data_IF_065917092556
#
_entry.id   IF_065917092556
#
_cell.length_a   1.000
_cell.length_b   1.000
_cell.length_c   1.000
_cell.angle_alpha   90.00
_cell.angle_beta   90.00
_cell.angle_gamma   90.00
#
_symmetry.space_group_name_H-M   'P 1'
#
loop_
_entity.id
_entity.type
_entity.pdbx_description
1 polymer ?
#
# COMPACT_ATOMS: atom_id res chain seq x y z
N UNK A 1 35.32 8.16 -3.67
CA UNK A 1 35.60 7.60 -2.66
C UNK A 1 36.05 6.52 -2.51
N UNK A 2 37.47 5.56 -1.85
CA UNK A 2 37.69 4.53 -1.66
C UNK A 2 37.91 4.69 -0.15
N UNK A 3 37.42 2.91 0.27
CA UNK A 3 37.98 2.58 1.33
C UNK A 3 38.92 1.33 1.16
N UNK A 4 39.95 1.21 2.43
CA UNK A 4 40.78 0.16 2.33
C UNK A 4 40.70 -0.45 3.31
N UNK A 5 41.12 -1.82 2.94
CA UNK A 5 40.57 -2.36 4.30
C UNK A 5 42.47 -3.11 4.88
N UNK A 6 42.85 -3.55 6.22
CA UNK A 6 43.81 -3.82 6.65
C UNK A 6 45.01 -5.04 5.62
N UNK A 7 43.83 -5.50 4.70
CA UNK A 7 44.33 -6.57 3.89
C UNK A 7 44.70 -6.03 2.29
N UNK A 8 44.21 -4.49 2.27
CA UNK A 8 44.55 -3.51 1.11
C UNK A 8 43.58 -4.10 0.07
N UNK A 9 42.53 -4.44 0.09
CA UNK A 9 40.66 -4.43 -0.23
C UNK A 9 40.62 -3.01 -0.51
N UNK A 10 40.74 -2.41 -1.60
CA UNK A 10 39.85 -0.66 -2.09
C UNK A 10 38.46 -0.95 -2.21
N UNK A 11 38.14 -0.48 -1.84
CA UNK A 11 36.46 -0.58 -2.53
C UNK A 11 36.64 0.98 -3.19
N UNK A 12 35.62 1.06 -3.81
CA UNK A 12 35.63 2.35 -4.92
C UNK A 12 34.47 2.55 -5.03
N UNK A 13 33.23 3.83 -4.85
CA UNK A 13 32.14 4.86 -5.25
C UNK A 13 32.60 5.64 -5.53
N UNK A 14 31.64 6.04 -6.78
CA UNK A 14 31.44 7.27 -7.33
C UNK A 14 29.95 7.84 -6.91
N UNK A 15 30.25 9.40 -6.90
CA UNK A 15 28.46 9.67 -6.24
C UNK A 15 28.36 11.34 -6.31
N UNK A 16 27.14 11.53 -5.98
CA UNK A 16 27.03 13.45 -5.92
C UNK A 16 27.00 13.93 -4.92
N UNK A 17 27.45 15.54 -4.80
CA UNK A 17 28.03 16.09 -3.34
C UNK A 17 26.40 15.98 -2.45
N UNK A 18 26.48 16.10 -1.31
CA UNK A 18 25.54 16.16 -0.63
C UNK A 18 25.01 14.71 -0.01
N UNK A 19 24.82 13.73 -1.45
CA UNK A 19 23.95 12.30 -1.34
C UNK A 19 24.88 11.21 -0.17
N UNK A 20 24.31 10.54 0.47
CA UNK A 20 24.75 9.87 1.60
C UNK A 20 24.99 8.87 0.99
N UNK A 21 26.63 7.98 0.95
CA UNK A 21 27.42 6.88 0.18
C UNK A 21 27.19 5.90 1.14
N UNK A 22 26.88 4.32 0.92
CA UNK A 22 27.23 3.30 2.06
C UNK A 22 28.16 2.54 1.40
N UNK A 23 28.92 2.21 2.17
CA UNK A 23 30.33 0.89 2.12
C UNK A 23 29.90 -0.23 2.78
N UNK A 24 30.02 -1.33 2.58
CA UNK A 24 29.66 -2.30 2.98
C UNK A 24 30.51 -2.79 3.71
N UNK A 25 30.88 -2.56 5.10
CA UNK A 25 32.18 -3.16 5.84
C UNK A 25 32.33 -4.32 5.64
N UNK A 26 33.30 -5.27 5.52
CA UNK A 26 33.50 -6.72 5.52
C UNK A 26 33.76 -7.10 7.30
N UNK A 27 33.57 -8.54 7.45
CA UNK A 27 33.26 -8.64 8.67
C UNK A 27 34.77 -9.39 9.77
N UNK A 28 34.82 -8.02 10.22
CA UNK A 28 36.07 -7.71 11.10
C UNK A 28 36.48 -8.46 12.50
N UNK A 29 37.77 -8.96 12.43
CA UNK A 29 38.13 -10.14 13.50
C UNK A 29 37.86 -9.04 14.99
N UNK A 30 37.86 -9.41 15.90
CA UNK A 30 38.09 -8.23 17.25
C UNK A 30 39.19 -7.71 17.14
N UNK A 31 39.10 -6.51 17.55
CA UNK A 31 40.48 -5.27 17.06
C UNK A 31 40.74 -3.78 17.31
N UNK A 32 40.99 -3.44 17.20
CA UNK A 32 41.45 -2.12 16.78
C UNK A 32 41.53 -1.23 15.23
N UNK A 33 40.86 -0.89 14.41
CA UNK A 33 41.25 -0.45 13.24
C UNK A 33 41.06 0.93 12.80
N UNK A 34 41.83 1.60 11.78
CA UNK A 34 41.50 2.14 11.01
C UNK A 34 40.48 2.77 9.73
N UNK A 35 39.41 3.40 9.73
CA UNK A 35 38.55 3.50 8.54
C UNK A 35 39.68 4.24 7.63
N UNK A 36 39.99 4.57 6.54
CA UNK A 36 40.58 5.84 5.56
C UNK A 36 39.15 5.78 4.60
N UNK A 37 38.73 6.89 4.44
CA UNK A 37 38.33 7.31 3.65
C UNK A 37 38.52 8.15 2.40
N UNK A 38 39.03 8.08 1.76
CA UNK A 38 39.68 9.43 0.47
C UNK A 38 38.41 9.99 -0.66
N UNK A 39 38.20 11.35 -0.72
CA UNK A 39 37.90 11.66 -1.85
C UNK A 39 38.36 12.19 -2.84
N UNK A 40 38.04 12.22 -4.04
CA UNK A 40 38.92 12.59 -5.19
C UNK A 40 37.35 13.48 -6.09
N UNK A 41 38.26 15.23 -6.20
CA UNK A 41 37.29 15.89 -7.00
C UNK A 41 38.20 17.14 -8.10
N UNK A 42 37.73 16.87 -9.60
CA UNK A 42 38.86 17.37 -10.13
C UNK A 42 39.65 17.44 -10.08
N UNK A 43 40.74 16.54 -9.51
CA UNK A 43 42.14 16.18 -9.84
C UNK A 43 42.83 16.11 -7.96
N UNK A 44 41.85 17.31 -7.76
CA UNK A 44 42.15 17.07 -6.14
C UNK A 44 41.73 16.14 -5.38
N UNK A 45 42.20 15.62 -4.40
CA UNK A 45 42.19 14.98 -3.28
C UNK A 45 42.22 14.84 -1.88
N UNK A 46 41.51 14.63 -0.87
CA UNK A 46 41.00 14.87 0.44
C UNK A 46 41.02 13.22 0.98
N UNK A 47 41.81 12.51 2.64
CA UNK A 47 41.58 11.60 3.18
C UNK A 47 41.07 11.33 5.01
N UNK A 48 40.39 11.05 5.47
CA UNK A 48 39.73 11.12 6.50
C UNK A 48 40.31 10.09 6.95
N UNK A 49 40.59 9.85 8.15
CA UNK A 49 41.15 8.66 8.93
C UNK A 49 40.11 8.17 10.02
N UNK A 50 39.12 7.22 10.57
CA UNK A 50 38.44 7.58 11.59
C UNK A 50 39.03 6.12 12.32
N UNK A 51 38.97 6.10 13.47
CA UNK A 51 39.55 4.93 14.43
C UNK A 51 38.03 4.04 14.50
N UNK A 52 38.47 2.69 14.53
CA UNK A 52 37.18 1.95 14.75
C UNK A 52 37.50 1.15 15.94
N UNK A 53 36.72 0.34 17.13
CA UNK A 53 36.96 -0.58 17.49
C UNK A 53 36.20 -1.95 17.29
N UNK A 54 36.29 -2.81 17.22
CA UNK A 54 35.74 -4.19 17.19
C UNK A 54 35.68 -5.02 18.38
N UNK A 55 34.54 -5.36 18.91
CA UNK A 55 34.60 -6.01 20.40
C UNK A 55 33.89 -7.03 20.07
N UNK A 56 34.57 -7.72 20.78
CA UNK A 56 33.49 -9.00 21.17
C UNK A 56 32.26 -8.47 22.35
N UNK A 57 30.65 -8.89 21.71
CA UNK A 57 29.35 -8.65 21.86
C UNK A 57 28.59 -9.65 22.73
N UNK A 58 28.55 -9.89 23.09
CA UNK A 58 27.40 -10.09 24.00
C UNK A 58 26.07 -9.98 23.69
N UNK A 59 25.73 -8.97 23.07
CA UNK A 59 24.63 -8.11 22.62
C UNK A 59 24.20 -8.99 21.25
N UNK A 60 22.48 -10.25 21.66
CA UNK A 60 22.46 -11.12 20.51
C UNK A 60 21.26 -9.65 19.85
N UNK A 61 21.16 -9.80 18.48
CA UNK A 61 20.80 -9.10 17.87
C UNK A 61 19.76 -9.90 17.05
N UNK A 62 18.03 -9.78 17.33
CA UNK A 62 17.18 -10.21 16.62
C UNK A 62 16.97 -10.13 15.23
N UNK A 63 17.22 -11.25 14.03
CA UNK A 63 16.98 -10.95 12.72
C UNK A 63 15.95 -11.14 12.30
N UNK A 64 15.14 -11.16 11.56
CA UNK A 64 13.86 -11.34 10.92
C UNK A 64 13.64 -11.25 9.66
N UNK A 65 13.30 -11.90 9.07
CA UNK A 65 13.20 -12.18 7.61
C UNK A 65 11.83 -12.94 7.58
N UNK A 66 11.22 -11.87 6.34
CA UNK A 66 9.75 -12.40 5.76
C UNK A 66 9.80 -12.61 4.68
N UNK A 67 9.31 -13.55 3.95
CA UNK A 67 9.33 -14.52 2.28
C UNK A 67 7.69 -14.57 2.37
N UNK A 68 6.90 -14.72 1.45
CA UNK A 68 5.96 -15.64 1.22
C UNK A 68 6.96 -16.98 0.48
N UNK A 69 6.21 -17.77 0.97
CA UNK A 69 6.29 -19.26 1.08
C UNK A 69 6.18 -19.79 -0.78
N UNK A 70 7.03 -20.31 -1.11
CA UNK A 70 6.94 -21.45 -2.29
C UNK A 70 6.52 -22.52 -1.78
N UNK A 71 6.18 -23.53 -2.34
CA UNK A 71 6.55 -24.88 -1.97
C UNK A 71 8.38 -25.70 -2.48
N UNK A 72 8.59 -26.04 -1.03
CA UNK A 72 10.29 -26.93 -1.02
C UNK A 72 10.54 -26.09 -0.61
N UNK A 73 10.66 -24.40 -0.24
CA UNK A 73 11.35 -23.57 0.30
C UNK A 73 11.39 -24.08 1.97
N UNK A 74 12.97 -23.53 2.12
CA UNK A 74 13.29 -24.01 3.41
C UNK A 74 13.82 -22.34 3.95
N UNK A 75 13.27 -22.15 5.40
CA UNK A 75 13.69 -20.78 5.91
C UNK A 75 15.32 -20.96 6.20
N UNK A 76 15.50 -19.10 6.40
CA UNK A 76 16.56 -19.49 6.78
C UNK A 76 16.55 -19.59 8.30
N UNK A 77 17.84 -20.27 8.62
CA UNK A 77 18.07 -20.79 10.59
C UNK A 77 19.09 -20.20 10.86
N UNK A 78 19.10 -19.62 11.65
CA UNK A 78 19.94 -19.07 12.81
C UNK A 78 21.12 -20.38 12.94
N UNK A 79 22.86 -20.03 12.72
CA UNK A 79 23.49 -21.11 12.68
C UNK A 79 24.03 -21.02 14.29
N UNK A 80 23.49 -19.53 15.31
CA UNK A 80 23.42 -19.27 16.62
C UNK A 80 22.50 -18.85 17.28
N UNK A 81 21.50 -19.76 18.34
CA UNK A 81 20.71 -19.04 19.22
C UNK A 81 19.42 -20.07 18.43
N UNK A 82 18.18 -19.55 19.13
CA UNK A 82 17.04 -20.18 19.00
C UNK A 82 16.38 -19.26 18.13
N UNK A 83 15.98 -20.08 16.89
CA UNK A 83 14.49 -19.78 15.63
C UNK A 83 13.06 -19.44 15.59
N UNK A 84 13.17 -18.69 15.97
CA UNK A 84 11.00 -19.11 15.40
C UNK A 84 10.94 -18.54 14.21
N UNK A 85 10.18 -20.10 13.69
CA UNK A 85 9.47 -19.31 12.48
C UNK A 85 7.94 -19.77 12.72
N UNK A 86 7.11 -18.36 12.21
CA UNK A 86 5.77 -17.94 12.41
C UNK A 86 5.07 -18.35 10.79
N UNK A 87 4.26 -19.06 11.03
CA UNK A 87 3.21 -19.08 9.81
C UNK A 87 2.22 -18.21 9.22
N UNK A 88 1.63 -17.62 8.45
CA UNK A 88 0.40 -16.80 8.49
C UNK A 88 0.10 -16.66 6.96
N UNK A 89 -1.20 -16.10 7.11
CA UNK A 89 -1.85 -15.92 5.77
C UNK A 89 -0.91 -14.81 5.21
N UNK A 90 -0.71 -14.32 4.22
CA UNK A 90 0.41 -13.46 3.56
C UNK A 90 -1.21 -12.46 3.41
N UNK A 91 -2.21 -12.41 2.89
CA UNK A 91 -3.14 -11.37 2.57
C UNK A 91 -3.67 -10.58 3.78
N UNK A 92 -3.71 -11.46 5.43
CA UNK A 92 -4.05 -11.61 6.58
C UNK A 92 -3.26 -9.98 6.76
N UNK A 93 -2.02 -10.84 7.23
CA UNK A 93 -0.47 -10.32 7.63
C UNK A 93 -0.37 -8.90 6.78
N UNK A 94 -0.80 -8.34 5.82
CA UNK A 94 -0.26 -7.64 4.78
C UNK A 94 -1.99 -6.69 4.97
N UNK A 95 -2.58 -7.05 5.41
CA UNK A 95 -3.95 -5.99 5.90
C UNK A 95 -3.60 -5.87 7.20
N UNK A 96 -3.28 -6.63 8.44
CA UNK A 96 -2.61 -6.33 9.59
C UNK A 96 -1.75 -5.17 9.45
N UNK A 97 -0.59 -4.90 8.65
CA UNK A 97 0.29 -4.07 8.47
C UNK A 97 -0.38 -2.84 7.59
N UNK A 98 -0.77 -2.98 6.91
CA UNK A 98 -1.62 -1.71 6.55
C UNK A 98 -2.56 -1.14 7.44
N UNK A 99 -3.26 -1.44 8.18
CA UNK A 99 -4.15 -1.04 8.84
C UNK A 99 -3.36 -0.65 10.34
N UNK A 100 -2.45 -1.46 10.60
CA UNK A 100 -1.64 -0.29 11.73
C UNK A 100 -0.38 0.79 11.13
N UNK A 101 -0.14 0.74 9.88
CA UNK A 101 0.43 2.05 9.29
C UNK A 101 -0.46 3.06 9.01
N UNK A 102 -1.85 2.46 8.28
CA UNK A 102 -2.83 4.01 7.82
C UNK A 102 -3.50 4.62 9.34
N UNK A 103 -3.69 3.93 10.75
CA UNK A 103 -4.24 4.31 11.66
C UNK A 103 -3.08 5.50 12.01
N UNK A 104 -2.20 5.64 12.18
CA UNK A 104 -1.23 6.88 12.69
C UNK A 104 -1.06 7.82 11.62
N UNK A 105 -2.07 7.85 10.43
CA UNK A 105 -1.83 8.78 9.35
C UNK A 105 -2.58 10.58 10.00
N UNK A 106 -2.13 11.31 9.68
CA UNK A 106 -2.47 12.87 10.37
C UNK A 106 -4.10 13.26 10.06
N UNK A 107 -5.06 13.27 11.05
CA UNK A 107 -6.33 13.64 10.72
C UNK A 107 -7.04 14.80 10.41
N UNK A 108 -6.24 15.47 9.84
CA UNK A 108 -6.79 16.48 9.12
C UNK A 108 -7.22 16.64 7.91
N UNK A 109 -6.85 15.63 7.23
CA UNK A 109 -7.64 15.14 6.17
C UNK A 109 -8.81 14.48 5.67
N UNK A 110 -9.94 14.58 5.14
CA UNK A 110 -11.42 13.26 4.76
C UNK A 110 -10.58 12.08 4.95
N UNK A 111 -9.69 11.61 3.45
CA UNK A 111 -9.47 10.80 3.36
C UNK A 111 -8.41 9.94 4.21
N UNK A 112 -7.47 10.38 5.10
CA UNK A 112 -6.81 10.53 6.50
C UNK A 112 -7.30 9.97 7.64
N UNK A 113 -8.23 10.76 7.89
CA UNK A 113 -9.39 10.30 9.14
C UNK A 113 -10.19 9.31 8.79
N UNK A 114 -10.76 9.25 7.69
CA UNK A 114 -11.27 7.71 7.22
C UNK A 114 -10.77 6.80 7.06
N UNK A 115 -9.64 6.53 6.92
CA UNK A 115 -8.00 5.52 6.86
C UNK A 115 -7.75 4.96 8.50
N UNK A 116 -7.68 6.18 8.89
CA UNK A 116 -7.37 5.86 9.93
C UNK A 116 -9.10 4.94 10.95
N UNK A 117 -10.03 5.51 10.71
CA UNK A 117 -11.12 4.88 11.51
C UNK A 117 -11.47 3.42 10.96
N UNK A 118 -11.62 3.15 9.32
CA UNK A 118 -11.39 2.09 8.61
C UNK A 118 -10.28 1.28 9.46
N UNK A 119 -9.26 1.51 9.43
CA UNK A 119 -8.00 0.33 10.15
C UNK A 119 -8.38 0.07 11.62
N UNK A 120 -8.77 1.47 12.42
CA UNK A 120 -9.10 1.40 14.04
C UNK A 120 -10.64 0.16 14.27
N UNK A 121 -11.09 0.08 12.86
CA UNK A 121 -12.66 -0.99 13.77
C UNK A 121 -11.59 -2.24 12.70
N UNK A 122 -10.86 -2.30 12.03
CA UNK A 122 -10.77 -3.62 11.89
C UNK A 122 -9.41 -4.65 12.67
N UNK A 123 -8.80 -3.68 13.14
CA UNK A 123 -7.60 -3.87 14.26
C UNK A 123 -8.71 -4.33 15.48
N UNK A 124 -9.96 -3.59 15.45
CA UNK A 124 -10.51 -4.19 17.10
C UNK A 124 -11.23 -5.32 16.64
N UNK A 125 -12.17 -5.51 15.37
CA UNK A 125 -13.02 -6.51 15.17
C UNK A 125 -12.46 -7.84 14.64
N UNK A 126 -11.56 -7.55 14.02
CA UNK A 126 -10.87 -8.85 13.26
C UNK A 126 -9.50 -9.36 13.79
N UNK A 127 -9.05 -8.03 14.01
CA UNK A 127 -7.60 -8.81 15.04
C UNK A 127 -7.37 -8.61 16.28
N UNK A 128 -8.45 -8.00 17.03
CA UNK A 128 -8.50 -7.93 18.60
C UNK A 128 -7.47 -7.03 19.41
N UNK A 129 -7.11 -6.29 18.66
CA UNK A 129 -6.35 -5.36 19.40
C UNK A 129 -6.44 -4.47 20.21
N UNK A 130 -5.54 -3.87 21.17
CA UNK A 130 -6.29 -2.92 21.79
C UNK A 130 -6.09 -1.65 20.78
N UNK A 131 -7.19 -1.24 20.43
CA UNK A 131 -7.55 0.55 19.83
C UNK A 131 -7.69 1.81 20.63
N UNK A 132 -7.68 2.59 20.45
CA UNK A 132 -7.95 3.81 20.54
C UNK A 132 -8.56 4.63 19.47
N UNK A 133 -9.70 4.69 19.77
CA UNK A 133 -10.32 5.23 18.06
C UNK A 133 -10.74 6.62 17.76
N UNK A 134 -10.37 6.94 16.84
CA UNK A 134 -10.18 8.06 16.53
C UNK A 134 -11.38 9.11 16.30
N UNK A 135 -11.91 10.02 17.07
CA UNK A 135 -13.12 10.71 16.61
C UNK A 135 -13.21 11.06 14.90
N UNK A 136 -13.66 10.46 14.54
CA UNK A 136 -13.54 10.86 13.00
C UNK A 136 -15.02 11.76 12.90
N UNK A 137 -15.35 13.20 13.03
CA UNK A 137 -16.48 13.16 12.55
C UNK A 137 -16.78 13.95 10.43
N UNK A 138 -17.31 13.27 9.83
CA UNK A 138 -17.21 13.86 8.42
C UNK A 138 -18.33 14.94 8.58
N UNK A 139 -19.34 15.24 9.45
CA UNK A 139 -19.94 16.54 9.35
C UNK A 139 -18.75 17.65 9.06
N UNK A 140 -17.61 17.74 9.71
CA UNK A 140 -16.72 18.56 9.68
C UNK A 140 -16.17 19.12 8.25
N UNK A 141 -16.03 18.11 6.93
CA UNK A 141 -15.97 18.28 5.77
C UNK A 141 -17.08 18.58 4.98
N UNK A 142 -18.30 18.91 5.32
CA UNK A 142 -19.18 19.46 4.50
C UNK A 142 -19.20 20.74 4.29
N UNK A 143 -19.71 21.10 2.76
CA UNK A 143 -19.40 22.33 2.38
C UNK A 143 -21.30 22.95 1.94
N UNK A 144 -21.13 23.78 1.74
CA UNK A 144 -22.44 24.39 0.68
C UNK A 144 -23.27 23.18 -0.35
N UNK A 145 -22.41 22.91 -1.01
CA UNK A 145 -22.57 22.40 -2.04
C UNK A 145 -22.11 20.30 -2.39
N UNK A 146 -21.47 20.09 -1.45
CA UNK A 146 -20.43 19.10 -1.15
C UNK A 146 -20.11 18.31 -0.26
N UNK A 147 -18.55 17.61 -0.17
CA UNK A 147 -17.77 17.46 0.77
C UNK A 147 -16.38 17.69 0.42
N UNK A 148 -15.67 18.29 1.15
CA UNK A 148 -14.25 18.98 0.79
C UNK A 148 -13.42 17.82 1.56
N UNK A 149 -12.09 18.40 0.98
CA UNK A 149 -11.03 17.00 1.45
C UNK A 149 -10.51 17.38 2.94
N UNK A 150 -10.57 19.15 3.10
CA UNK A 150 -10.37 19.66 4.67
C UNK A 150 -11.47 20.34 5.26
N UNK A 151 -11.83 20.78 6.33
CA UNK A 151 -12.87 21.24 6.93
C UNK A 151 -13.39 22.74 6.32
N UNK A 152 -11.79 23.39 5.91
CA UNK A 152 -12.30 24.61 4.58
C UNK A 152 -12.39 24.85 3.43
N UNK A 153 -11.89 23.22 2.90
CA UNK A 153 -11.49 23.46 1.83
C UNK A 153 -12.96 23.26 0.30
N UNK A 154 -12.59 23.49 -0.65
CA UNK A 154 -13.57 23.27 -1.52
C UNK A 154 -14.21 21.93 -1.91
N UNK A 155 -14.75 21.47 -2.05
CA UNK A 155 -15.53 20.27 -2.61
C UNK A 155 -14.71 19.13 -3.74
N UNK A 156 -14.28 17.93 -2.97
CA UNK A 156 -13.26 17.26 -3.31
C UNK A 156 -14.34 16.17 -4.15
N UNK A 157 -14.52 16.06 -5.22
CA UNK A 157 -15.51 14.47 -5.24
C UNK A 157 -15.06 13.15 -5.83
N UNK A 158 -13.52 13.16 -5.99
CA UNK A 158 -12.48 12.01 -6.19
C UNK A 158 -12.47 11.51 -4.29
N UNK A 159 -12.27 12.37 -3.68
CA UNK A 159 -12.04 11.18 -1.71
C UNK A 159 -13.63 11.28 -1.24
N UNK A 160 -14.70 12.66 -1.55
CA UNK A 160 -16.25 12.16 -1.66
C UNK A 160 -16.28 10.73 -1.86
N UNK A 161 -16.04 10.43 -3.19
CA UNK A 161 -16.87 8.96 -4.53
C UNK A 161 -16.53 8.15 -3.38
N UNK A 162 -14.69 8.31 -3.04
CA UNK A 162 -13.85 7.04 -2.51
C UNK A 162 -14.25 6.67 -1.28
N UNK A 163 -14.82 7.68 -0.31
CA UNK A 163 -15.12 7.76 0.86
C UNK A 163 -17.24 7.35 1.24
N UNK A 164 -18.28 7.63 -0.05
CA UNK A 164 -19.03 7.17 0.53
C UNK A 164 -19.68 6.52 0.65
N UNK A 165 -19.11 5.52 0.75
CA UNK A 165 -19.48 3.83 1.28
C UNK A 165 -19.29 3.19 2.70
N UNK A 166 -18.01 4.05 2.90
CA UNK A 166 -18.07 3.72 4.38
C UNK A 166 -19.28 4.43 5.49
N UNK A 167 -19.19 3.43 6.46
CA UNK A 167 -20.34 3.61 7.42
C UNK A 167 -20.14 4.71 8.35
N UNK A 168 -19.22 4.97 8.31
CA UNK A 168 -18.49 6.24 9.28
C UNK A 168 -18.75 7.17 8.12
N UNK A 169 -19.26 7.63 7.15
CA UNK A 169 -19.91 8.56 5.77
C UNK A 169 -21.53 8.98 6.03
N UNK A 170 -21.97 7.78 6.80
CA UNK A 170 -23.54 7.80 7.47
C UNK A 170 -24.01 9.42 7.53
N UNK A 171 -23.29 9.90 8.42
CA UNK A 171 -24.23 11.21 8.58
C UNK A 171 -24.03 12.21 7.91
N UNK A 172 -23.64 12.07 6.52
CA UNK A 172 -23.23 12.63 5.69
C UNK A 172 -24.00 12.65 3.81
N UNK A 173 -24.32 11.47 4.11
CA UNK A 173 -25.16 10.57 3.12
C UNK A 173 -26.40 10.76 2.21
N UNK A 174 -26.90 12.10 2.77
CA UNK A 174 -28.57 12.81 2.21
C UNK A 174 -27.57 13.64 1.30
N UNK A 175 -26.39 14.32 2.03
CA UNK A 175 -25.90 15.50 1.16
C UNK A 175 -24.68 15.04 -0.25
N UNK A 176 -24.46 13.83 -0.07
CA UNK A 176 -23.13 13.06 -1.03
C UNK A 176 -24.33 12.85 -2.06
N UNK A 177 -25.63 12.31 -1.76
CA UNK A 177 -26.22 11.38 -3.15
C UNK A 177 -26.66 12.48 -3.61
N UNK A 178 -27.25 14.03 -2.81
CA UNK A 178 -27.83 15.11 -3.81
C UNK A 178 -26.87 15.56 -4.73
N UNK A 179 -25.59 15.35 -4.09
CA UNK A 179 -24.85 16.19 -4.86
C UNK A 179 -24.23 15.41 -5.90
N UNK A 180 -24.32 14.35 -5.91
CA UNK A 180 -23.57 13.31 -7.42
C UNK A 180 -24.46 12.84 -7.91
N UNK A 181 -25.89 13.05 -7.54
CA UNK A 181 -27.04 13.06 -8.75
C UNK A 181 -26.61 14.43 -9.23
N UNK A 182 -26.53 15.00 -9.03
CA UNK A 182 -26.58 17.04 -9.63
C UNK A 182 -25.35 16.63 -10.64
N UNK A 183 -23.96 15.95 -10.20
CA UNK A 183 -22.88 15.83 -10.89
C UNK A 183 -23.40 15.19 -12.35
N UNK A 184 -23.70 13.86 -11.82
CA UNK A 184 -24.39 13.27 -13.11
C UNK A 184 -25.35 13.69 -14.04
N UNK A 185 -26.64 14.20 -13.56
CA UNK A 185 -27.27 15.00 -14.44
C UNK A 185 -27.20 16.56 -15.03
N UNK A 186 -25.74 16.92 -14.59
CA UNK A 186 -25.61 18.69 -14.90
C UNK A 186 -24.58 18.29 -16.83
N UNK A 187 -25.24 18.93 -17.56
CA UNK A 187 -24.52 18.75 -19.36
C UNK A 187 -23.30 19.28 -19.01
N UNK A 188 -22.53 20.30 -18.10
CA UNK A 188 -21.59 20.69 -18.08
C UNK A 188 -20.48 20.28 -17.26
N UNK A 189 -20.65 18.77 -16.60
CA UNK A 189 -19.85 17.86 -15.78
C UNK A 189 -19.00 17.57 -17.11
N UNK A 190 -17.64 17.25 -16.59
CA UNK A 190 -16.73 16.49 -17.79
C UNK A 190 -16.75 15.31 -17.04
N UNK A 191 -15.82 14.27 -17.55
CA UNK A 191 -15.83 13.18 -17.89
C UNK A 191 -15.70 12.30 -16.42
N UNK A 192 -14.44 12.88 -16.03
CA UNK A 192 -13.76 12.43 -14.23
C UNK A 192 -14.92 12.91 -13.45
N UNK A 193 -15.23 14.07 -13.39
CA UNK A 193 -16.32 14.21 -12.68
C UNK A 193 -17.11 13.44 -12.75
N UNK A 194 -17.90 12.93 -13.50
CA UNK A 194 -19.22 11.84 -13.52
C UNK A 194 -18.83 10.51 -13.20
N UNK A 195 -17.46 10.02 -13.57
CA UNK A 195 -17.13 9.10 -13.35
C UNK A 195 -16.94 8.54 -11.86
N UNK A 196 -16.24 9.65 -11.08
CA UNK A 196 -16.25 9.33 -9.88
C UNK A 196 -18.06 9.87 -9.20
N UNK A 197 -18.53 10.76 -9.31
CA UNK A 197 -19.94 10.67 -9.26
C UNK A 197 -20.67 9.08 -9.43
N UNK A 198 -20.22 8.71 -10.25
CA UNK A 198 -21.32 7.37 -10.73
C UNK A 198 -20.65 6.22 -9.18
N UNK A 199 -19.25 6.43 -9.49
CA UNK A 199 -18.58 5.55 -7.97
C UNK A 199 -19.31 5.91 -6.86
N UNK A 200 -19.44 7.10 -6.21
CA UNK A 200 -19.85 7.57 -5.20
C UNK A 200 -21.48 7.19 -5.10
N UNK A 201 -22.40 7.40 -6.07
CA UNK A 201 -23.98 6.26 -6.13
C UNK A 201 -23.81 4.84 -5.80
N UNK A 202 -22.69 4.58 -6.70
CA UNK A 202 -22.71 2.86 -6.56
C UNK A 202 -22.22 2.93 -4.93
N UNK A 203 -21.24 3.14 -4.71
CA UNK A 203 -21.06 3.12 -3.17
C UNK A 203 -22.48 3.25 -2.07
N UNK A 204 -23.03 4.43 -2.61
CA UNK A 204 -24.08 4.66 -1.47
C UNK A 204 -25.40 3.43 -2.29
N UNK A 205 -25.29 2.43 -2.59
CA UNK A 205 -26.46 1.69 -2.93
C UNK A 205 -27.43 1.98 -4.43
N UNK A 206 -27.41 3.11 -5.27
CA UNK A 206 -28.08 3.62 -5.61
C UNK A 206 -27.58 2.49 -7.22
N UNK A 207 -28.76 2.60 -7.94
CA UNK A 207 -28.65 1.54 -9.09
C UNK A 207 -28.78 2.47 -10.10
N UNK A 208 -26.96 2.45 -10.67
CA UNK A 208 -26.38 3.41 -11.87
C UNK A 208 -25.53 2.42 -12.49
N UNK A 209 -25.73 0.70 -12.77
CA UNK A 209 -24.87 -0.02 -13.80
C UNK A 209 -25.51 0.65 -15.10
N UNK A 210 -26.58 1.05 -15.46
CA UNK A 210 -26.60 1.00 -16.80
C UNK A 210 -25.92 2.57 -17.58
N UNK A 211 -25.40 3.68 -16.70
CA UNK A 211 -25.21 5.06 -16.58
C UNK A 211 -23.35 4.90 -16.34
N UNK A 212 -23.53 3.60 -15.56
CA UNK A 212 -21.24 3.16 -15.77
C UNK A 212 -21.63 2.64 -17.40
N UNK A 213 -22.07 1.58 -17.61
CA UNK A 213 -22.00 0.68 -19.10
C UNK A 213 -22.08 1.51 -19.91
N UNK A 214 -22.69 2.57 -20.23
CA UNK A 214 -23.12 4.07 -20.81
C UNK A 214 -21.39 4.67 -21.18
N UNK A 215 -20.83 4.91 -19.96
CA UNK A 215 -19.78 5.57 -19.63
C UNK A 215 -18.66 5.20 -20.32
N UNK A 216 -18.85 3.57 -19.65
CA UNK A 216 -17.53 2.70 -20.22
C UNK A 216 -17.67 2.08 -21.57
N UNK A 217 -18.21 2.54 -22.26
CA UNK A 217 -18.72 2.48 -23.97
C UNK A 217 -18.73 3.84 -24.58
N UNK A 218 -18.43 4.62 -23.89
CA UNK A 218 -17.96 5.98 -24.43
C UNK A 218 -16.29 5.72 -25.77
N UNK A 219 -16.10 5.97 -26.52
CA UNK A 219 -15.26 6.20 -27.67
C UNK A 219 -13.61 6.95 -26.89
N UNK A 220 -12.58 6.31 -26.42
CA UNK A 220 -11.55 7.01 -26.26
C UNK A 220 -11.36 7.53 -24.64
N UNK A 221 -12.46 6.52 -23.95
CA UNK A 221 -12.53 6.88 -22.46
C UNK A 221 -10.82 6.66 -22.07
N UNK A 222 -10.67 8.15 -21.30
CA UNK A 222 -9.24 7.84 -20.40
C UNK A 222 -9.12 6.88 -19.83
N UNK A 223 -8.07 5.85 -19.69
CA UNK A 223 -8.15 4.74 -18.51
C UNK A 223 -7.50 5.65 -17.47
N UNK A 224 -7.65 6.72 -16.62
CA UNK A 224 -8.13 6.84 -15.31
C UNK A 224 -9.65 6.66 -14.97
N UNK A 225 -10.20 7.15 -16.13
CA UNK A 225 -11.67 7.65 -15.73
C UNK A 225 -12.73 6.02 -16.10
N UNK A 226 -11.84 5.11 -16.77
CA UNK A 226 -11.81 3.76 -16.74
C UNK A 226 -11.68 2.77 -15.40
N UNK A 227 -10.70 2.77 -14.87
CA UNK A 227 -10.52 2.86 -14.01
C UNK A 227 -11.30 3.08 -12.17
N UNK A 228 -11.74 4.38 -12.79
CA UNK A 228 -12.85 4.87 -11.44
C UNK A 228 -14.24 4.27 -11.92
N UNK A 229 -15.03 3.72 -13.40
CA UNK A 229 -16.09 3.08 -13.70
C UNK A 229 -15.92 1.45 -13.06
N UNK A 230 -14.65 1.13 -13.19
CA UNK A 230 -14.61 -0.20 -12.93
C UNK A 230 -14.61 -0.19 -11.01
N UNK A 231 -14.35 0.75 -10.49
CA UNK A 231 -14.40 0.82 -8.94
C UNK A 231 -16.04 0.77 -8.73
N UNK A 232 -16.80 1.81 -9.43
CA UNK A 232 -18.15 1.72 -9.64
C UNK A 232 -18.94 0.20 -9.72
N UNK A 233 -18.41 -0.51 -10.93
CA UNK A 233 -19.03 -1.48 -11.14
C UNK A 233 -18.55 -2.82 -9.55
N UNK A 234 -17.44 -2.45 -8.97
CA UNK A 234 -16.84 -3.38 -7.84
C UNK A 234 -17.92 -3.20 -6.71
N UNK A 235 -17.93 -1.70 -6.80
CA UNK A 235 -18.78 -1.69 -5.79
C UNK A 235 -20.87 -1.84 -5.39
N UNK A 236 -21.05 -2.13 -6.46
CA UNK A 236 -22.20 -2.91 -7.25
C UNK A 236 -21.95 -4.64 -7.20
N UNK A 237 -21.00 -4.92 -6.97
CA UNK A 237 -20.78 -6.51 -6.93
C UNK A 237 -20.27 -7.30 -8.50
N UNK A 238 -20.33 -5.76 -9.27
CA UNK A 238 -20.32 -6.62 -10.70
C UNK A 238 -18.67 -7.57 -11.16
N UNK A 239 -18.47 -7.92 -10.33
CA UNK A 239 -16.83 -8.44 -10.37
C UNK A 239 -16.77 -9.51 -11.42
N UNK A 240 -17.09 -9.85 -12.16
CA UNK A 240 -17.26 -10.80 -13.58
C UNK A 240 -16.67 -9.36 -14.73
N UNK A 241 -17.32 -8.32 -14.58
CA UNK A 241 -17.15 -7.23 -15.42
C UNK A 241 -16.04 -6.47 -15.25
N UNK A 242 -15.34 -6.56 -13.63
CA UNK A 242 -14.28 -6.13 -13.49
C UNK A 242 -12.81 -6.82 -13.63
N UNK A 243 -13.04 -7.90 -13.93
CA UNK A 243 -12.00 -8.97 -13.95
C UNK A 243 -11.42 -8.29 -15.76
N UNK A 244 -12.17 -8.32 -16.61
CA UNK A 244 -11.75 -8.06 -17.95
C UNK A 244 -10.44 -6.45 -18.01
N UNK A 245 -11.39 -5.68 -16.92
CA UNK A 245 -10.74 -4.10 -16.92
C UNK A 245 -9.34 -4.38 -15.95
N UNK A 246 -9.69 -5.09 -14.90
CA UNK A 246 -8.07 -5.18 -14.65
C UNK A 246 -7.12 -5.72 -15.37
N UNK A 247 -7.36 -6.48 -15.92
CA UNK A 247 -6.73 -7.89 -16.63
C UNK A 247 -6.01 -6.36 -18.11
N UNK A 248 -6.95 -6.00 -18.68
CA UNK A 248 -7.03 -4.69 -19.45
C UNK A 248 -5.53 -3.91 -19.06
N UNK A 249 -5.74 -2.99 -17.85
CA UNK A 249 -5.14 -2.19 -17.02
C UNK A 249 -3.46 -2.83 -16.76
N UNK A 250 -3.55 -3.65 -16.85
CA UNK A 250 -2.18 -4.78 -16.18
C UNK A 250 -1.50 -4.58 -17.27
N UNK A 251 -2.17 -5.17 -18.20
CA UNK A 251 -1.57 -5.81 -19.94
C UNK A 251 -0.73 -4.52 -20.01
N UNK A 252 -1.60 -2.91 -20.31
CA UNK A 252 -1.10 -1.75 -20.58
C UNK A 252 -0.32 -0.89 -19.89
N UNK A 253 -0.41 -1.12 -19.05
CA UNK A 253 0.67 -0.48 -17.63
C UNK A 253 1.45 -0.49 -16.87
N UNK A 254 1.33 -2.14 -16.59
CA UNK A 254 1.39 -3.16 -15.29
C UNK A 254 2.83 -3.57 -15.78
N UNK A 255 3.23 -3.21 -14.06
CA UNK A 255 4.50 -3.85 -14.46
C UNK A 255 4.83 -4.50 -13.25
N UNK A 256 5.38 -6.06 -13.30
CA UNK A 256 5.52 -6.73 -12.46
C UNK A 256 6.78 -7.43 -11.72
N UNK A 257 7.63 -6.96 -10.94
CA UNK A 257 8.89 -7.70 -9.96
C UNK A 257 8.43 -7.97 -8.42
N UNK A 258 8.50 -8.90 -8.63
CA UNK A 258 8.06 -9.70 -7.09
C UNK A 258 9.30 -9.32 -6.57
N UNK A 259 8.86 -8.95 -5.22
CA UNK A 259 7.29 -9.03 -4.69
C UNK A 259 6.34 -7.95 -4.87
N UNK A 260 6.65 -7.36 -6.19
CA UNK A 260 5.76 -5.67 -6.06
C UNK A 260 4.93 -5.49 -7.84
N UNK A 261 3.73 -5.24 -8.04
CA UNK A 261 3.19 -4.61 -8.60
C UNK A 261 2.81 -3.41 -8.83
N UNK A 262 2.75 -2.39 -9.92
CA UNK A 262 2.16 -0.87 -10.19
C UNK A 262 2.40 -0.84 -11.77
N UNK A 263 1.32 0.18 -11.49
CA UNK A 263 1.00 0.69 -12.88
C UNK A 263 1.44 1.97 -13.09
N UNK A 264 2.27 1.94 -14.79
CA UNK A 264 2.62 3.48 -14.99
C UNK A 264 1.14 4.17 -15.91
N UNK A 265 0.04 4.07 -14.79
CA UNK A 265 -0.78 4.85 -15.66
C UNK A 265 -1.04 6.18 -14.92
N UNK A 266 -0.98 7.48 -15.36
CA UNK A 266 -0.90 9.04 -14.85
C UNK A 266 0.32 9.74 -15.57
N UNK A 267 0.11 11.17 -15.17
CA UNK A 267 1.13 11.72 -15.84
C UNK A 267 2.14 12.29 -14.95
N UNK A 268 2.05 12.34 -13.67
CA UNK A 268 3.09 12.53 -12.68
C UNK A 268 3.94 11.20 -12.01
N UNK A 269 4.08 10.95 -11.22
CA UNK A 269 4.60 9.58 -10.27
C UNK A 269 4.10 9.65 -9.15
N UNK A 270 3.31 10.69 -8.70
CA UNK A 270 2.19 10.76 -7.91
C UNK A 270 1.02 10.07 -8.13
N UNK A 271 0.32 10.17 -9.73
CA UNK A 271 -0.76 10.06 -10.05
C UNK A 271 -0.58 8.12 -10.37
N UNK A 272 0.77 7.60 -10.84
CA UNK A 272 1.04 6.44 -11.23
C UNK A 272 0.89 5.64 -9.68
N UNK A 273 1.54 6.28 -8.10
CA UNK A 273 1.07 5.73 -7.02
C UNK A 273 -0.28 5.37 -7.02
N UNK A 274 -0.96 7.01 -6.99
CA UNK A 274 -2.62 6.73 -6.86
C UNK A 274 -3.26 5.63 -7.70
N UNK A 275 -2.79 5.72 -8.72
CA UNK A 275 -3.52 4.60 -10.07
C UNK A 275 -3.02 2.94 -8.92
N UNK A 276 -1.93 2.78 -9.02
CA UNK A 276 -1.79 1.35 -8.47
C UNK A 276 -2.60 1.50 -7.21
N UNK A 277 -2.32 2.51 -6.12
CA UNK A 277 -2.70 2.17 -5.24
C UNK A 277 -4.63 1.84 -5.21
N UNK A 278 -5.69 2.49 -6.07
CA UNK A 278 -6.96 2.13 -6.62
C UNK A 278 -7.15 1.07 -7.60
N UNK A 279 -5.86 0.43 -8.31
CA UNK A 279 -6.01 -1.04 -8.84
C UNK A 279 -5.44 -2.02 -7.68
N UNK A 280 -5.40 -1.85 -6.68
CA UNK A 280 -4.58 -2.80 -5.61
C UNK A 280 -6.49 -3.24 -4.94
N UNK A 281 -6.95 -1.87 -5.07
CA UNK A 281 -8.73 -2.56 -4.61
C UNK A 281 -9.38 -3.16 -5.52
N UNK A 282 -9.64 -2.87 -6.80
CA UNK A 282 -10.27 -3.87 -7.44
C UNK A 282 -9.82 -5.33 -7.85
N UNK A 283 -8.47 -5.24 -8.07
CA UNK A 283 -7.48 -6.45 -8.24
C UNK A 283 -7.80 -7.19 -6.74
N UNK A 284 -7.71 -6.92 -5.81
CA UNK A 284 -7.72 -7.48 -4.50
C UNK A 284 -9.03 -8.04 -4.42
N UNK A 285 -10.34 -7.23 -4.74
CA UNK A 285 -11.61 -8.08 -4.95
C UNK A 285 -12.51 -9.06 -5.46
N UNK A 286 -11.58 -8.86 -7.11
CA UNK A 286 -11.66 -10.03 -7.93
C UNK A 286 -10.33 -10.91 -7.52
N UNK A 287 -9.98 -11.44 -6.54
CA UNK A 287 -9.34 -12.30 -6.21
C UNK A 287 -8.07 -12.45 -7.12
N UNK A 288 -7.06 -11.22 -7.84
CA UNK A 288 -6.14 -11.31 -8.74
C UNK A 288 -4.86 -11.69 -7.73
N UNK A 289 -4.37 -11.80 -7.88
CA UNK A 289 -2.40 -11.98 -7.06
C UNK A 289 -2.27 -10.53 -7.27
N UNK A 290 -2.12 -9.87 -8.20
CA UNK A 290 -0.81 -9.13 -8.48
C UNK A 290 -1.95 -7.75 -7.59
N UNK A 291 -3.31 -7.96 -6.42
CA UNK A 291 -3.15 -6.58 -6.05
C UNK A 291 -2.67 -6.60 -4.57
N UNK A 292 -2.31 -7.71 -4.05
CA UNK A 292 -1.00 -8.17 -3.30
C UNK A 292 0.19 -7.36 -3.35
N UNK A 293 0.78 -7.34 -4.11
CA UNK A 293 1.67 -6.72 -5.44
C UNK A 293 1.66 -5.23 -5.22
N UNK A 294 0.55 -4.86 -5.61
CA UNK A 294 0.06 -3.17 -5.67
C UNK A 294 -0.35 -2.75 -4.19
N UNK A 295 -0.90 -3.40 -3.60
CA UNK A 295 -0.99 -2.50 -2.33
C UNK A 295 0.70 -2.87 -1.37
N UNK A 296 1.55 -3.94 -1.28
CA UNK A 296 3.27 -3.47 -0.94
C UNK A 296 3.50 -2.44 -2.12
N UNK A 297 3.30 -2.37 -3.14
CA UNK A 297 4.08 -1.40 -3.79
C UNK A 297 4.27 0.04 -3.58
N UNK A 298 2.52 0.23 -3.00
CA UNK A 298 1.74 1.77 -2.69
C UNK A 298 2.26 1.86 -1.16
N UNK A 299 2.42 0.98 -0.57
CA UNK A 299 2.95 0.97 1.13
C UNK A 299 4.27 1.39 1.40
N UNK A 300 5.38 0.74 0.19
CA UNK A 300 6.50 1.19 -0.08
C UNK A 300 7.13 2.06 -0.69
N UNK A 301 6.27 3.23 -1.51
CA UNK A 301 6.85 4.18 -1.84
C UNK A 301 5.56 5.28 -2.01
N UNK A 302 5.27 5.87 -1.02
CA UNK A 302 4.37 7.24 -0.46
C UNK A 302 4.32 7.96 -1.47
N UNK A 303 3.53 8.55 -1.82
CA UNK A 303 3.35 10.04 -3.25
C UNK A 303 3.90 10.74 -2.18
N UNK A 304 4.34 12.00 -2.82
CA UNK A 304 5.25 13.04 -2.48
C UNK A 304 4.09 14.38 -1.99
N UNK A 305 3.53 14.96 -3.00
CA UNK A 305 2.47 15.43 -2.78
C UNK A 305 1.08 15.27 -2.98
N UNK A 306 0.62 14.24 -2.53
CA UNK A 306 -0.82 13.07 -2.12
C UNK A 306 -0.52 12.34 -0.95
N UNK A 307 -1.48 12.00 -0.80
CA UNK A 307 -1.94 10.28 -0.04
C UNK A 307 -2.61 9.43 -0.84
N UNK A 308 -2.14 7.94 -0.28
CA UNK A 308 -2.95 6.55 -0.94
C UNK A 308 -3.32 5.81 0.52
N UNK A 309 -3.52 6.67 1.57
CA UNK A 309 -3.83 6.28 3.04
C UNK A 309 -5.16 5.26 2.75
N UNK A 310 -6.38 6.17 2.10
CA UNK A 310 -7.61 5.71 1.87
C UNK A 310 -7.84 4.64 1.30
N UNK A 311 -7.27 4.76 0.09
CA UNK A 311 -6.89 3.48 -1.02
C UNK A 311 -6.19 2.09 -0.43
N UNK A 312 -5.14 2.50 0.36
CA UNK A 312 -4.67 1.57 1.23
C UNK A 312 -5.50 0.69 2.05
N UNK A 313 -5.81 1.75 2.93
CA UNK A 313 -6.84 0.91 4.02
C UNK A 313 -8.14 0.26 3.15
N UNK A 314 -8.65 0.49 2.24
CA UNK A 314 -9.45 0.00 1.25
C UNK A 314 -9.17 -1.41 0.32
N UNK A 315 -8.34 -1.49 0.44
CA UNK A 315 -7.44 -2.70 -0.72
C UNK A 315 -6.77 -3.46 0.53
N UNK A 316 -6.81 -3.17 1.87
CA UNK A 316 -6.24 -3.72 2.84
C UNK A 316 -7.73 -5.20 3.35
N UNK A 317 -9.16 -4.08 3.03
CA UNK A 317 -10.14 -4.57 3.68
C UNK A 317 -10.87 -5.63 2.49
N UNK A 318 -10.07 -5.80 0.72
CA UNK A 318 -10.76 -6.48 0.33
C UNK A 318 -9.89 -7.97 0.05
N UNK A 319 -8.26 -7.26 0.58
CA UNK A 319 -7.42 -8.63 0.42
C UNK A 319 -7.78 -9.78 1.98
N UNK A 320 -8.14 -8.55 2.99
CA UNK A 320 -8.49 -9.56 4.34
C UNK A 320 -10.29 -10.50 3.79
N UNK A 321 -11.15 -9.66 3.46
CA UNK A 321 -12.00 -10.45 3.00
C UNK A 321 -11.92 -11.32 1.82
N UNK A 322 -11.15 -11.28 1.39
CA UNK A 322 -10.56 -12.74 0.00
C UNK A 322 -9.74 -13.55 0.84
N UNK A 323 -9.22 -13.51 2.07
CA UNK A 323 -8.19 -14.45 2.65
C UNK A 323 -8.95 -15.43 2.85
N UNK A 324 -8.20 -16.84 2.39
CA UNK A 324 -8.66 -17.55 3.10
C UNK A 324 -8.43 -18.14 4.78
N UNK A 325 -9.69 -18.52 5.21
CA UNK A 325 -9.89 -18.57 6.65
C UNK A 325 -9.09 -20.45 7.12
N UNK A 326 -9.00 -21.14 5.45
CA UNK A 326 -8.73 -22.64 5.66
C UNK A 326 -7.19 -22.78 4.85
N UNK A 327 -6.13 -22.33 5.90
CA UNK A 327 -4.65 -22.23 5.33
C UNK A 327 -4.22 -23.64 5.91
N UNK A 328 -3.66 -24.44 5.51
CA UNK A 328 -2.57 -25.37 5.77
C UNK A 328 -1.17 -25.15 5.51
N UNK A 329 -0.51 -25.47 6.28
CA UNK A 329 1.05 -25.78 6.02
C UNK A 329 1.22 -27.08 6.14
N UNK A 330 2.22 -27.79 5.48
CA UNK A 330 3.17 -28.75 5.60
C UNK A 330 4.84 -28.86 6.11
N UNK A 331 5.17 -29.22 6.77
CA UNK A 331 6.54 -29.14 6.78
C UNK A 331 7.48 -29.95 7.49
N UNK A 332 8.39 -30.47 7.16
CA UNK A 332 9.52 -31.48 7.93
C UNK A 332 10.45 -30.70 9.07
N UNK A 333 10.07 -31.42 10.24
CA UNK A 333 11.15 -31.10 11.29
C UNK A 333 11.73 -32.44 12.05
N UNK A 334 13.09 -32.58 12.48
CA UNK A 334 13.79 -33.74 12.66
C UNK A 334 13.19 -35.07 11.73
N UNK A 335 13.46 -34.80 10.99
CA UNK A 335 12.84 -35.72 9.83
C UNK A 335 11.34 -36.28 9.48
N UNK A 336 10.17 -36.03 10.59
CA UNK A 336 9.08 -35.54 10.80
C UNK A 336 8.18 -34.97 10.09
N UNK A 337 7.34 -35.38 9.01
CA UNK A 337 6.12 -34.37 8.40
C UNK A 337 5.30 -33.92 8.88
N UNK A 338 4.69 -32.92 9.62
CA UNK A 338 4.03 -32.31 10.64
C UNK A 338 3.15 -31.18 9.81
N UNK A 339 1.88 -31.53 9.99
CA UNK A 339 0.98 -30.97 9.07
C UNK A 339 -0.10 -29.84 9.98
N UNK A 340 -0.05 -28.74 9.71
CA UNK A 340 -1.03 -27.75 10.64
C UNK A 340 -1.87 -26.98 10.05
N UNK A 341 -3.17 -27.13 10.22
CA UNK A 341 -4.14 -26.20 10.03
C UNK A 341 -3.86 -24.65 10.55
N UNK A 342 -3.52 -23.60 10.11
CA UNK A 342 -3.51 -22.16 10.28
C UNK A 342 -4.73 -21.65 11.05
N UNK A 343 -5.38 -22.40 11.74
CA UNK A 343 -6.79 -21.57 12.53
C UNK A 343 -6.19 -19.81 12.83
N UNK A 344 -7.21 -18.87 12.24
CA UNK A 344 -6.75 -17.49 13.03
C UNK A 344 -5.78 -17.66 14.27
N UNK A 345 -4.63 -17.61 14.32
CA UNK A 345 -3.76 -17.47 15.86
C UNK A 345 -2.84 -16.03 15.07
N UNK A 346 -3.32 -15.07 16.62
CA UNK A 346 -2.78 -14.14 17.04
C UNK A 346 -0.97 -13.78 16.49
#
# INVERSE_FOLDING_TARGET
MSIVDRAGTELTKTGHALTAMNFPLPTLPVGNYHVRLRATVNGQNDTLVLPISVVTSTLRHSQTSIALLEAGEQPQLSSDGDTQVVFGNANRLLAYSTFQNVRWAPHHRLDEGLAATIADRHLTDDFQADTWPSAFDPNAYVTSTGVALYPFGSDDIEYAALAAGDPAMSPVRGQLLGWFTQVVNNPDSNTDQVSYALLGLAKLGQPVLPDVHAWLAVPNLPDHERLTLAMALDAMGAREEVRPIVTYLLQRYGHTQAPYTWLTLGASHDDQLVATARYAIIAADVGDSTGFGALRYSLSHPPKDTTTNLEAALAAERLLATASNAVSISYRLGGQTVTKQLKNTD
#
